data_IF_634873693332
#
_entry.id   IF_634873693332
#
_cell.length_a   1.000
_cell.length_b   1.000
_cell.length_c   1.000
_cell.angle_alpha   90.00
_cell.angle_beta   90.00
_cell.angle_gamma   90.00
#
_symmetry.space_group_name_H-M   'P 1'
#
loop_
_entity.id
_entity.type
_entity.pdbx_description
1 polymer ?
#
# COMPACT_ATOMS: atom_id res chain seq x y z
N UNK A 1 -30.02 -2.60 -11.01
CA UNK A 1 -28.85 -2.19 -10.22
C UNK A 1 -28.13 -2.11 -11.11
N UNK A 2 -27.69 -0.58 -11.28
CA UNK A 2 -26.46 -0.17 -12.35
C UNK A 2 -24.82 -0.36 -11.96
N UNK A 3 -24.01 -0.32 -12.52
CA UNK A 3 -22.28 -0.78 -12.05
C UNK A 3 -22.21 -0.07 -11.13
N UNK A 4 -22.30 1.61 -11.51
CA UNK A 4 -21.90 2.42 -10.38
C UNK A 4 -22.05 2.42 -9.20
N UNK A 5 -23.94 2.06 -8.91
CA UNK A 5 -24.42 1.79 -7.33
C UNK A 5 -24.09 0.58 -6.87
N UNK A 6 -23.81 -0.39 -7.83
CA UNK A 6 -23.27 -1.26 -7.18
C UNK A 6 -21.79 -1.18 -6.71
N UNK A 7 -20.78 -0.31 -7.48
CA UNK A 7 -19.31 -0.62 -6.84
C UNK A 7 -19.49 0.54 -5.50
N UNK A 8 -20.42 1.32 -5.74
CA UNK A 8 -20.42 2.16 -4.52
C UNK A 8 -20.88 1.58 -2.97
N UNK A 9 -22.16 0.50 -3.25
CA UNK A 9 -22.51 -0.30 -2.10
C UNK A 9 -20.98 -1.02 -2.08
N UNK A 10 -20.56 -1.59 -2.55
CA UNK A 10 -19.05 -2.43 -2.62
C UNK A 10 -18.01 -1.28 -1.67
N UNK A 11 -17.78 -0.34 -2.11
CA UNK A 11 -17.18 0.44 -1.29
C UNK A 11 -17.35 0.66 -0.12
N UNK A 12 -18.53 1.05 0.43
CA UNK A 12 -19.30 1.61 1.58
C UNK A 12 -19.50 0.34 2.38
N UNK A 13 -19.64 -0.97 1.79
CA UNK A 13 -19.80 -2.30 2.72
C UNK A 13 -18.61 -2.27 2.94
N UNK A 14 -17.45 -2.33 2.44
CA UNK A 14 -16.10 -2.99 3.02
C UNK A 14 -15.75 -2.06 3.92
N UNK A 15 -16.14 -0.51 3.66
CA UNK A 15 -15.55 0.57 5.03
C UNK A 15 -16.31 -0.45 6.37
N UNK A 16 -17.75 -0.10 6.59
CA UNK A 16 -18.82 -0.48 7.41
C UNK A 16 -18.44 -2.10 8.21
N UNK A 17 -18.06 -3.27 7.63
CA UNK A 17 -17.95 -4.31 7.90
C UNK A 17 -16.04 -4.75 7.63
N UNK A 18 -15.53 -4.44 6.93
CA UNK A 18 -14.03 -4.52 7.13
C UNK A 18 -13.05 -4.03 7.70
N UNK A 19 -13.11 -2.76 6.45
CA UNK A 19 -12.21 -1.53 6.97
C UNK A 19 -12.85 -0.51 8.27
N UNK A 20 -12.17 -1.28 9.74
CA UNK A 20 -12.64 -0.59 10.44
C UNK A 20 -11.80 0.49 11.56
N UNK A 21 -10.77 0.24 11.44
CA UNK A 21 -9.58 0.63 12.31
C UNK A 21 -8.17 1.01 11.52
N UNK A 22 -8.08 2.38 11.03
CA UNK A 22 -6.66 2.70 10.10
C UNK A 22 -5.36 2.13 11.17
N UNK A 23 -5.02 1.05 11.10
CA UNK A 23 -3.50 1.04 11.83
C UNK A 23 -2.44 0.60 10.36
N UNK A 24 -1.46 1.85 10.65
CA UNK A 24 0.25 1.56 9.56
C UNK A 24 0.36 -0.24 10.05
N UNK A 25 0.89 -0.67 8.87
CA UNK A 25 1.28 -1.90 8.58
C UNK A 25 0.44 -2.97 9.30
N UNK A 26 -0.75 -2.97 9.03
CA UNK A 26 -1.30 -3.95 9.67
C UNK A 26 -1.99 -4.97 8.44
N UNK A 27 -1.40 -6.31 9.00
CA UNK A 27 -1.88 -7.34 7.86
C UNK A 27 -2.78 -7.20 7.22
N UNK A 28 -3.36 -8.24 5.84
CA UNK A 28 -4.64 -8.45 5.61
C UNK A 28 -4.84 -9.75 6.99
N UNK A 29 -3.99 -10.47 7.76
CA UNK A 29 -5.30 -11.20 8.59
C UNK A 29 -5.59 -10.26 9.48
N UNK A 30 -5.12 -9.04 9.81
CA UNK A 30 -5.92 -8.76 11.09
C UNK A 30 -6.87 -7.59 10.63
N UNK A 31 -6.63 -7.32 9.24
CA UNK A 31 -7.78 -7.04 8.99
C UNK A 31 -9.13 -7.89 8.69
N UNK A 32 -8.87 -9.34 8.76
CA UNK A 32 -9.86 -10.04 9.24
C UNK A 32 -10.11 -10.49 10.65
N UNK A 33 -9.29 -10.46 11.17
CA UNK A 33 -9.81 -10.80 12.74
C UNK A 33 -10.29 -9.52 13.57
N UNK A 34 -10.04 -8.39 13.58
CA UNK A 34 -10.54 -7.23 14.15
C UNK A 34 -10.72 -6.38 13.46
N UNK A 35 -10.30 -5.81 11.79
CA UNK A 35 -10.59 -5.13 11.34
C UNK A 35 -9.60 -3.72 10.99
N UNK A 36 -8.76 -3.80 11.92
CA UNK A 36 -7.47 -3.08 11.73
C UNK A 36 -6.52 -3.50 10.43
N UNK A 37 -6.34 -2.08 9.84
CA UNK A 37 -6.21 -1.75 7.91
C UNK A 37 -5.21 -1.04 7.90
N UNK A 38 -4.15 -1.37 6.46
CA UNK A 38 -3.60 0.01 6.32
C UNK A 38 -3.70 0.07 4.65
N UNK A 39 -3.50 1.26 4.02
CA UNK A 39 -3.60 0.70 2.46
C UNK A 39 -3.58 0.18 1.62
N UNK A 40 -2.53 -1.26 2.00
CA UNK A 40 -2.28 -2.22 1.07
C UNK A 40 -3.71 -2.96 1.58
N UNK A 41 -3.67 -3.88 2.97
CA UNK A 41 -4.48 -4.34 3.57
C UNK A 41 -5.84 -4.32 2.81
N UNK A 42 -6.37 -2.64 3.04
CA UNK A 42 -7.10 -2.15 2.54
C UNK A 42 -7.54 -2.70 1.24
N UNK A 43 -6.85 -1.85 -0.15
CA UNK A 43 -6.72 -2.17 -1.22
C UNK A 43 -6.70 -3.52 -1.90
N UNK A 44 -6.07 -4.55 -0.68
CA UNK A 44 -6.16 -5.81 -1.27
C UNK A 44 -7.95 -6.52 -1.24
N UNK A 45 -8.17 -6.15 0.02
CA UNK A 45 -9.30 -6.31 0.31
C UNK A 45 -10.66 -6.35 -0.83
N UNK A 46 -10.90 -4.35 -1.33
CA UNK A 46 -11.23 -4.19 -2.10
C UNK A 46 -11.01 -4.82 -3.50
N UNK A 47 -9.70 -4.67 -4.00
CA UNK A 47 -9.28 -5.67 -5.16
C UNK A 47 -9.94 -7.25 -5.41
N UNK A 48 -9.75 -7.64 -4.17
CA UNK A 48 -10.45 -9.00 -4.27
C UNK A 48 -12.50 -9.05 -4.55
N UNK A 49 -12.62 -7.59 -3.70
CA UNK A 49 -14.18 -8.16 -4.42
C UNK A 49 -14.34 -7.14 -5.86
N UNK A 50 -13.50 -6.25 -6.02
CA UNK A 50 -14.05 -6.07 -7.63
C UNK A 50 -13.71 -7.18 -8.58
N UNK A 51 -12.51 -8.06 -8.59
CA UNK A 51 -12.15 -9.06 -9.19
C UNK A 51 -13.68 -9.84 -9.33
N UNK A 52 -14.35 -10.77 -7.99
CA UNK A 52 -15.20 -10.84 -7.50
C UNK A 52 -16.48 -10.40 -8.20
N UNK A 53 -16.84 -9.28 -8.53
CA UNK A 53 -18.07 -8.67 -9.43
C UNK A 53 -17.38 -8.22 -10.81
N UNK A 54 -16.25 -9.07 -11.36
CA UNK A 54 -15.96 -8.30 -12.64
C UNK A 54 -15.93 -7.19 -12.89
N UNK A 55 -15.07 -6.26 -12.05
CA UNK A 55 -14.66 -5.32 -12.41
C UNK A 55 -13.19 -4.77 -13.16
N UNK A 56 -13.48 -3.87 -13.70
CA UNK A 56 -11.47 -3.83 -14.35
C UNK A 56 -11.20 -2.89 -13.36
N UNK A 57 -10.24 -3.18 -13.35
CA UNK A 57 -9.70 -2.14 -11.94
C UNK A 57 -7.93 -2.23 -12.04
N UNK A 58 -7.42 -0.98 -11.80
CA UNK A 58 -5.24 -1.45 -11.21
C UNK A 58 -5.56 -1.09 -10.14
N UNK A 59 -4.69 -1.60 -9.25
CA UNK A 59 -3.92 -1.28 -8.22
C UNK A 59 -2.92 -0.29 -8.45
N UNK A 60 -2.86 0.85 -7.64
CA UNK A 60 -1.39 1.87 -7.98
C UNK A 60 -0.28 1.99 -6.85
N UNK A 61 0.59 1.80 -6.63
CA UNK A 61 1.02 1.81 -5.91
C UNK A 61 1.69 3.23 -6.13
N UNK A 62 2.04 4.01 -4.98
CA UNK A 62 2.72 5.38 -5.09
C UNK A 62 4.17 4.77 -4.06
N UNK A 63 5.36 5.96 -3.55
CA UNK A 63 6.28 6.02 -2.68
C UNK A 63 5.77 5.74 -1.30
N UNK A 64 4.57 6.38 -1.28
CA UNK A 64 4.32 5.86 0.43
C UNK A 64 2.50 5.40 0.13
N UNK A 65 2.23 5.32 -0.98
CA UNK A 65 0.91 5.11 -0.63
C UNK A 65 0.24 3.74 -1.60
N UNK A 66 -1.19 3.13 -1.52
CA UNK A 66 -1.73 2.28 -2.71
C UNK A 66 -2.89 2.87 -2.29
N UNK A 67 -3.44 3.20 -3.92
CA UNK A 67 -5.05 3.18 -3.99
C UNK A 67 -5.07 2.43 -5.46
N UNK A 68 -7.21 1.96 -5.42
CA UNK A 68 -7.23 1.74 -6.85
C UNK A 68 -7.91 2.79 -7.63
N UNK A 69 -7.48 2.23 -9.02
CA UNK A 69 -8.20 2.86 -10.37
C UNK A 69 -9.01 2.04 -10.79
N UNK A 70 -10.53 2.18 -11.08
CA UNK A 70 -12.04 1.81 -11.54
C UNK A 70 -12.17 2.25 -12.83
N UNK A 71 -12.23 1.43 -13.99
CA UNK A 71 -12.37 1.16 -15.31
C UNK A 71 -14.08 1.40 -15.38
N UNK A 72 -14.45 1.78 -15.44
CA UNK A 72 -16.19 2.33 -15.76
C UNK A 72 -16.78 2.89 -16.63
N UNK A 73 -17.53 2.70 -18.43
CA UNK A 73 -17.99 3.06 -18.93
C UNK A 73 -17.16 4.06 -19.68
N UNK A 74 -15.80 3.85 -19.68
CA UNK A 74 -15.52 4.73 -20.18
C UNK A 74 -15.00 6.08 -19.37
N UNK A 75 -14.88 5.62 -18.05
CA UNK A 75 -14.36 6.89 -17.24
C UNK A 75 -13.30 6.21 -16.20
N UNK A 76 -12.36 6.97 -15.52
CA UNK A 76 -11.82 6.13 -14.29
C UNK A 76 -12.66 6.77 -13.25
N UNK A 77 -12.41 5.87 -12.35
CA UNK A 77 -13.17 6.62 -10.93
C UNK A 77 -11.71 6.31 -9.85
N UNK A 78 -11.37 6.70 -8.85
CA UNK A 78 -10.43 6.30 -7.79
C UNK A 78 -11.97 5.84 -6.62
N UNK A 79 -10.63 4.45 -6.07
CA UNK A 79 -10.84 4.17 -4.93
C UNK A 79 -10.00 4.20 -3.45
N UNK A 80 -10.12 4.74 -3.12
CA UNK A 80 -9.35 5.21 -1.64
C UNK A 80 -9.44 4.63 -0.50
N UNK A 81 -9.17 3.79 -0.13
CA UNK A 81 -9.44 3.17 1.17
C UNK A 81 -8.92 3.63 2.18
N UNK A 82 -8.45 4.39 2.62
CA UNK A 82 -7.84 4.68 3.67
C UNK A 82 -8.92 6.35 3.60
N UNK A 83 -9.93 6.28 3.16
CA UNK A 83 -10.95 7.71 3.49
C UNK A 83 -12.18 6.73 3.06
N UNK A 84 -13.23 6.24 4.02
CA UNK A 84 -14.57 6.21 3.94
C UNK A 84 -15.55 6.83 3.66
N UNK A 85 -14.83 8.08 3.89
CA UNK A 85 -15.96 8.88 3.37
C UNK A 85 -14.86 9.92 2.50
N UNK A 86 -15.52 10.20 1.17
CA UNK A 86 -15.29 10.92 -0.02
C UNK A 86 -13.93 9.68 -0.59
N UNK A 87 -13.54 8.78 -0.35
CA UNK A 87 -12.45 8.16 -0.85
C UNK A 87 -13.41 7.07 -2.19
N UNK A 88 -14.07 7.26 -2.29
CA UNK A 88 -15.14 7.58 -3.97
C UNK A 88 -14.94 8.24 -4.60
N UNK A 89 -14.02 8.24 -5.15
CA UNK A 89 -14.07 9.86 -6.43
C UNK A 89 -14.43 9.72 -7.60
N UNK A 90 -15.23 9.87 -7.90
CA UNK A 90 -15.94 9.96 -9.72
C UNK A 90 -15.84 11.29 -10.39
N UNK A 91 -16.13 12.82 -9.58
CA UNK A 91 -15.77 13.81 -11.09
C UNK A 91 -14.32 13.44 -11.47
N UNK A 92 -14.35 13.77 -12.94
CA UNK A 92 -13.28 13.88 -13.62
C UNK A 92 -11.89 14.87 -13.45
N UNK A 93 -13.01 16.06 -12.54
CA UNK A 93 -11.87 17.16 -12.23
C UNK A 93 -11.35 16.36 -11.02
N UNK A 94 -12.11 16.10 -9.70
CA UNK A 94 -11.64 15.66 -8.81
C UNK A 94 -10.45 14.35 -9.09
N UNK A 95 -10.79 13.45 -9.96
CA UNK A 95 -9.57 12.12 -10.15
C UNK A 95 -8.57 12.82 -10.88
N UNK A 96 -8.36 14.19 -11.81
CA UNK A 96 -7.40 14.63 -12.41
C UNK A 96 -6.81 15.10 -11.65
N UNK A 97 -7.37 15.57 -10.04
CA UNK A 97 -6.81 16.35 -8.96
C UNK A 97 -6.11 15.32 -8.05
N UNK A 98 -6.66 14.53 -7.94
CA UNK A 98 -6.23 13.56 -6.85
C UNK A 98 -4.82 13.10 -7.34
N UNK A 99 -4.37 12.70 -9.08
CA UNK A 99 -3.18 11.67 -9.84
C UNK A 99 -2.44 12.81 -9.73
N UNK A 100 -2.99 14.25 -9.75
CA UNK A 100 -2.21 14.85 -10.45
C UNK A 100 -1.19 15.40 -8.99
N UNK A 101 -1.75 15.09 -7.77
CA UNK A 101 -0.42 15.44 -6.43
C UNK A 101 0.07 13.93 -6.69
N UNK A 102 0.28 13.49 -7.59
CA UNK A 102 1.20 12.32 -7.06
C UNK A 102 2.31 12.25 -8.37
N UNK A 103 2.06 12.64 -9.54
CA UNK A 103 2.26 12.62 -10.48
C UNK A 103 2.82 14.56 -10.96
N UNK A 104 2.76 15.30 -9.95
CA UNK A 104 3.62 16.42 -10.15
C UNK A 104 4.74 16.46 -9.20
N UNK A 105 5.85 16.25 -10.11
CA UNK A 105 7.33 16.56 -9.88
C UNK A 105 7.52 17.66 -9.23
N UNK A 106 8.39 17.62 -8.46
CA UNK A 106 8.98 18.55 -7.13
C UNK A 106 8.29 19.72 -6.90
N UNK A 107 7.12 19.30 -6.35
CA UNK A 107 6.34 20.41 -5.06
C UNK A 107 5.77 19.71 -3.77
N UNK A 108 6.09 19.94 -2.35
CA UNK A 108 5.64 19.16 -1.68
C UNK A 108 4.20 19.68 -1.69
N UNK A 109 3.53 19.07 -1.72
CA UNK A 109 1.78 18.85 -1.51
C UNK A 109 2.05 18.30 -0.06
N UNK A 110 2.02 19.34 1.05
CA UNK A 110 1.57 19.14 2.60
C UNK A 110 0.77 17.59 2.51
N UNK A 111 1.09 16.53 2.79
CA UNK A 111 0.54 15.41 2.79
C UNK A 111 0.65 14.83 4.02
N UNK A 112 -0.43 15.80 4.71
CA UNK A 112 0.17 15.30 6.46
C UNK A 112 -1.73 14.39 6.78
N UNK A 113 -1.07 13.73 6.23
CA UNK A 113 -1.81 12.48 6.84
C UNK A 113 -1.07 10.84 7.63
N UNK A 114 0.21 11.34 7.01
CA UNK A 114 1.48 10.39 8.14
C UNK A 114 2.76 11.12 8.53
N UNK A 115 3.38 12.18 8.30
CA UNK A 115 4.52 12.58 8.28
C UNK A 115 5.11 12.52 10.23
N UNK A 116 3.49 12.62 10.95
CA UNK A 116 4.04 12.61 11.96
C UNK A 116 4.94 11.91 13.14
N UNK A 117 5.24 10.30 12.83
CA UNK A 117 5.79 9.06 13.34
C UNK A 117 7.31 9.17 13.24
N UNK A 118 8.02 9.27 12.16
CA UNK A 118 8.71 8.61 11.82
C UNK A 118 9.59 9.91 11.19
N UNK A 119 11.05 10.20 12.28
CA UNK A 119 11.74 11.11 12.28
C UNK A 119 12.80 10.94 11.44
N UNK A 120 12.80 11.07 10.04
CA UNK A 120 13.68 10.36 9.48
C UNK A 120 13.82 11.20 7.99
N UNK A 121 14.29 12.21 7.62
CA UNK A 121 14.30 12.93 6.58
C UNK A 121 14.73 12.17 5.09
N UNK A 122 13.98 11.37 5.08
CA UNK A 122 14.33 10.58 3.64
C UNK A 122 14.59 11.83 2.11
N UNK A 123 15.40 11.77 1.99
CA UNK A 123 16.33 12.81 0.94
C UNK A 123 14.69 12.45 -0.28
N UNK A 124 14.00 12.78 -0.72
CA UNK A 124 12.78 13.04 -1.67
C UNK A 124 13.45 13.22 -3.01
N UNK A 125 14.52 13.48 -3.28
CA UNK A 125 15.15 14.32 -4.73
C UNK A 125 15.02 13.51 -5.67
N UNK A 126 14.54 12.07 -6.02
CA UNK A 126 14.17 11.45 -7.24
C UNK A 126 14.02 10.13 -7.55
N UNK A 127 13.14 9.73 -7.04
CA UNK A 127 11.86 8.33 -7.50
C UNK A 127 10.85 8.53 -7.04
N UNK A 128 9.62 9.25 -7.60
CA UNK A 128 8.67 8.89 -7.63
C UNK A 128 7.46 7.77 -7.89
N UNK A 129 7.77 6.64 -7.23
CA UNK A 129 6.88 5.66 -7.42
C UNK A 129 5.61 5.74 -8.11
N UNK A 130 5.46 5.76 -9.03
CA UNK A 130 3.62 5.77 -9.59
C UNK A 130 3.63 4.39 -10.79
N UNK A 131 3.11 3.11 -10.12
CA UNK A 131 3.53 1.90 -10.87
C UNK A 131 1.88 1.24 -10.52
N UNK A 132 1.84 0.05 -11.71
CA UNK A 132 0.88 -0.49 -11.32
C UNK A 132 0.88 -1.99 -10.64
N UNK A 133 0.27 -2.54 -9.95
CA UNK A 133 0.68 -3.63 -9.13
C UNK A 133 -0.46 -4.75 -9.16
N UNK A 134 0.23 -6.03 -9.14
CA UNK A 134 -1.09 -6.89 -8.95
C UNK A 134 -1.42 -7.25 -7.40
N UNK A 135 -2.60 -8.22 -7.33
CA UNK A 135 -2.57 -9.15 -5.88
C UNK A 135 -1.66 -9.36 -5.28
N UNK A 136 -0.88 -10.18 -5.74
CA UNK A 136 0.45 -10.86 -5.81
C UNK A 136 1.62 -9.80 -5.12
N UNK A 137 1.97 -9.18 -5.96
CA UNK A 137 2.83 -7.72 -5.81
C UNK A 137 2.25 -7.07 -4.39
N UNK A 138 1.24 -6.56 -4.52
CA UNK A 138 0.28 -5.97 -3.31
C UNK A 138 0.72 -7.11 -1.96
N UNK A 139 0.71 -8.26 -2.17
CA UNK A 139 0.86 -9.34 -0.75
C UNK A 139 2.62 -8.70 -0.58
N UNK A 140 2.98 -8.96 -1.62
CA UNK A 140 4.87 -8.90 -1.44
C UNK A 140 5.40 -7.68 -0.62
N UNK A 141 4.54 -6.60 -0.82
CA UNK A 141 4.21 -5.27 -0.51
C UNK A 141 3.87 -5.62 1.40
N UNK A 142 2.59 -6.03 1.82
CA UNK A 142 2.36 -6.35 2.95
C UNK A 142 3.46 -7.33 3.57
N UNK A 143 4.33 -8.25 2.57
CA UNK A 143 5.59 -8.96 3.50
C UNK A 143 6.64 -7.28 4.05
N UNK A 144 6.72 -6.63 3.05
CA UNK A 144 7.67 -5.38 2.93
C UNK A 144 7.44 -4.43 4.55
N UNK A 145 6.20 -4.20 4.33
CA UNK A 145 5.56 -3.68 5.44
C UNK A 145 5.80 -3.69 6.54
N UNK A 146 5.67 -5.01 6.89
CA UNK A 146 5.59 -5.78 8.16
C UNK A 146 7.25 -5.90 8.56
N UNK A 147 7.69 -6.40 7.32
CA UNK A 147 9.67 -5.86 7.31
C UNK A 147 9.84 -4.85 7.98
N UNK A 148 9.44 -3.74 7.73
CA UNK A 148 10.00 -2.57 8.25
C UNK A 148 9.23 -2.51 9.82
N UNK A 149 8.75 -2.99 9.91
CA UNK A 149 8.08 -3.11 11.39
C UNK A 149 8.89 -3.66 12.51
N UNK A 150 9.94 -4.78 12.03
CA UNK A 150 10.77 -5.55 12.21
C UNK A 150 12.28 -4.77 12.33
N UNK A 151 12.07 -4.64 10.98
CA UNK A 151 13.78 -3.79 11.03
C UNK A 151 13.47 -2.51 11.68
N UNK A 152 12.31 -1.60 12.20
CA UNK A 152 12.73 -0.73 13.22
C UNK A 152 12.86 -1.10 15.21
N UNK A 153 12.82 -2.28 14.86
CA UNK A 153 12.41 -2.82 16.10
C UNK A 153 13.89 -3.39 16.40
N UNK A 154 14.89 -3.58 15.34
CA UNK A 154 16.39 -4.26 15.28
C UNK A 154 16.13 -5.86 14.91
N UNK A 155 14.98 -6.28 14.50
CA UNK A 155 14.45 -7.62 14.61
C UNK A 155 15.35 -7.99 13.29
N UNK A 156 16.40 -8.37 13.20
CA UNK A 156 17.08 -8.05 11.54
C UNK A 156 16.60 -9.65 10.82
N UNK A 157 16.70 -10.61 11.35
CA UNK A 157 16.19 -11.85 11.10
C UNK A 157 14.99 -12.21 10.61
N UNK A 158 14.27 -11.58 11.55
CA UNK A 158 12.51 -11.66 10.98
C UNK A 158 12.50 -10.29 9.41
N UNK A 159 13.07 -9.51 10.01
CA UNK A 159 12.88 -8.42 8.93
C UNK A 159 13.79 -9.28 7.89
N UNK A 160 14.30 -9.77 7.28
CA UNK A 160 15.48 -10.64 6.40
C UNK A 160 14.17 -11.53 5.55
N UNK A 161 13.83 -12.41 6.65
CA UNK A 161 13.07 -13.59 6.27
C UNK A 161 11.44 -12.98 5.68
N UNK A 162 10.87 -11.97 6.36
CA UNK A 162 9.56 -10.98 5.33
C UNK A 162 10.15 -10.54 4.10
N UNK A 163 11.44 -9.81 4.06
CA UNK A 163 11.89 -9.48 2.66
C UNK A 163 12.13 -10.24 1.50
N UNK A 164 12.64 -11.31 2.28
CA UNK A 164 12.81 -13.07 1.41
C UNK A 164 11.61 -13.26 0.75
N UNK A 165 10.56 -12.91 1.54
CA UNK A 165 8.89 -13.77 0.89
C UNK A 165 8.54 -12.46 0.67
N UNK A 166 8.87 -11.32 0.56
CA UNK A 166 8.11 -10.09 -0.33
C UNK A 166 8.69 -9.82 -1.57
N UNK A 167 9.83 -10.07 -1.84
CA UNK A 167 11.27 -10.47 -2.81
C UNK A 167 10.57 -11.18 -4.10
N UNK A 168 9.94 -12.87 -3.00
CA UNK A 168 9.26 -13.82 -4.53
C UNK A 168 7.78 -13.26 -4.70
N UNK A 169 7.04 -12.66 -4.49
CA UNK A 169 5.92 -12.04 -4.88
C UNK A 169 6.22 -10.38 -5.24
N UNK A 170 7.26 -9.91 -5.11
CA UNK A 170 7.37 -8.47 -5.63
C UNK A 170 9.10 -7.92 -6.01
N UNK A 171 9.81 -8.48 -6.72
CA UNK A 171 10.73 -7.75 -6.94
C UNK A 171 10.59 -6.69 -6.76
N UNK A 172 11.59 -6.01 -6.38
CA UNK A 172 11.94 -4.51 -6.11
C UNK A 172 12.92 -3.48 -5.55
N UNK A 173 14.08 -3.14 -6.40
CA UNK A 173 15.50 -2.42 -5.62
C UNK A 173 15.06 -1.69 -4.48
N UNK A 174 14.15 -1.25 -4.11
CA UNK A 174 14.24 -1.01 -2.46
C UNK A 174 13.75 -2.20 -1.12
N UNK A 175 12.99 -3.16 -2.07
CA UNK A 175 12.94 -4.39 -1.13
C UNK A 175 14.28 -5.12 -1.27
N UNK A 176 15.37 -5.02 -2.39
CA UNK A 176 16.68 -5.46 -2.21
C UNK A 176 17.08 -4.61 -1.44
N UNK A 177 17.24 -3.25 -1.20
CA UNK A 177 18.20 -2.45 -0.89
C UNK A 177 18.06 -3.04 0.93
N UNK A 178 16.79 -3.00 1.37
CA UNK A 178 16.26 -2.95 2.85
C UNK A 178 16.91 -4.17 2.80
N UNK A 179 16.67 -5.25 2.70
CA UNK A 179 17.17 -6.66 2.83
C UNK A 179 18.82 -6.81 2.97
N UNK A 180 19.69 -6.18 1.80
CA UNK A 180 20.92 -5.85 2.05
C UNK A 180 21.52 -5.49 3.41
N UNK A 181 20.46 -3.84 3.42
CA UNK A 181 20.85 -3.20 5.15
C UNK A 181 20.57 -3.89 6.25
N UNK A 182 19.46 -4.81 5.75
CA UNK A 182 19.13 -5.79 7.14
C UNK A 182 20.31 -6.74 7.54
N UNK A 183 20.62 -7.34 6.97
CA UNK A 183 21.81 -8.32 6.09
C UNK A 183 23.47 -7.31 6.99
N UNK A 184 23.74 -6.38 6.64
CA UNK A 184 24.76 -6.00 6.77
C UNK A 184 24.49 -5.33 8.62
N UNK A 185 23.48 -5.47 8.82
CA UNK A 185 22.88 -4.37 10.19
C UNK A 185 23.16 -5.71 11.29
N UNK A 186 22.51 -7.06 10.64
CA UNK A 186 22.41 -8.22 11.61
C UNK A 186 24.03 -8.51 11.80
N UNK A 187 24.53 -8.33 10.89
CA UNK A 187 26.25 -9.39 10.68
C UNK A 187 26.87 -7.81 11.91
N UNK A 188 26.83 -6.49 11.90
CA UNK A 188 27.31 -6.15 13.29
C UNK A 188 26.47 -5.86 14.34
N UNK A 189 25.01 -6.71 14.49
CA UNK A 189 24.68 -6.30 15.81
C UNK A 189 24.61 -7.75 16.70
N UNK A 190 24.94 -8.97 15.96
CA UNK A 190 25.02 -10.72 15.86
C UNK A 190 26.43 -11.01 15.78
N UNK A 191 27.43 -10.41 15.19
CA UNK A 191 28.34 -10.83 14.56
C UNK A 191 28.52 -12.33 13.78
N UNK A 192 27.33 -12.60 13.25
CA UNK A 192 26.62 -13.76 12.28
C UNK A 192 26.76 -13.41 10.92
N UNK A 193 27.43 -14.23 9.96
CA UNK A 193 27.07 -13.94 8.48
C UNK A 193 25.36 -14.65 8.64
N UNK A 194 24.58 -13.82 8.47
CA UNK A 194 23.06 -14.75 7.64
C UNK A 194 23.00 -14.93 6.13
N UNK A 195 24.51 -14.50 5.78
CA UNK A 195 23.99 -14.83 4.03
C UNK A 195 24.55 -16.01 3.60
N UNK A 196 24.51 -17.17 4.45
CA UNK A 196 24.76 -18.68 4.58
C UNK A 196 23.61 -19.29 4.88
#
# INVERSE_FOLDING_TARGET
>A
MDSLSLLRIIFQKTHQRLLKDYTQHSSFSDLLESGAYDCVSGSAALGLLLDRYGYSYEVVETDYHVFIQVYLEGKTLILESTLPVGGMITAPSAVSGYLGAYLNEGKPVARNINEGLAGTKVDTSDNTIFRKVNLSELAGLQHYNEAIVHFNQQEYRQAIDLLSKALVLYPSERIEGLKDLSIDLAYHTYGVDIRK
#
